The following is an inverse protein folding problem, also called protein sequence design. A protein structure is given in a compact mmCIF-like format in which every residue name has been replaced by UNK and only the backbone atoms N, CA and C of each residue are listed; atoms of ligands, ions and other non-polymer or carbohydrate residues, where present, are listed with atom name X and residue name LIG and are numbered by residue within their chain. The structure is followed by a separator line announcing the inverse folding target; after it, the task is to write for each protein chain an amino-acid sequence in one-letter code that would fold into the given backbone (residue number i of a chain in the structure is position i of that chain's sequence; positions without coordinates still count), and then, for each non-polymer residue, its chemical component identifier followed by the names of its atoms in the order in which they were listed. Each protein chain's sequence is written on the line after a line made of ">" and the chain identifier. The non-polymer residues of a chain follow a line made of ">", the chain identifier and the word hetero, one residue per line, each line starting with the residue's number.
data_IF_615994454503
#
_entry.id   IF_615994454503
#
_cell.length_a   1.000
_cell.length_b   1.000
_cell.length_c   1.000
_cell.angle_alpha   90.00
_cell.angle_beta   90.00
_cell.angle_gamma   90.00
#
_symmetry.space_group_name_H-M   'P 1'
#
loop_
_entity.id
_entity.type
_entity.pdbx_description
1 polymer ?
#
# COMPACT_ATOMS: atom_id res chain seq x y z
N UNK A 1 36.45 -15.39 18.29
CA UNK A 1 36.07 -15.63 16.53
C UNK A 1 34.95 -14.96 16.22
N UNK A 2 34.77 -13.92 15.41
CA UNK A 2 33.30 -13.65 15.01
C UNK A 2 33.40 -13.65 13.53
N UNK A 3 32.61 -14.26 13.44
CA UNK A 3 32.12 -14.66 11.75
C UNK A 3 31.33 -13.62 11.28
N UNK A 4 32.08 -13.19 10.09
CA UNK A 4 31.55 -11.84 9.55
C UNK A 4 31.04 -12.58 8.39
N UNK A 5 29.45 -12.59 8.60
CA UNK A 5 28.50 -12.90 7.30
C UNK A 5 28.38 -11.89 6.43
N UNK A 6 28.99 -12.92 5.54
CA UNK A 6 29.25 -11.95 3.48
C UNK A 6 27.74 -11.86 3.10
N UNK A 7 27.53 -10.74 2.80
CA UNK A 7 26.20 -10.31 2.16
C UNK A 7 26.61 -10.69 0.46
N UNK A 8 25.45 -12.07 0.76
CA UNK A 8 25.83 -12.50 -0.55
C UNK A 8 24.63 -11.35 -1.96
N UNK A 9 25.57 -10.87 -2.82
CA UNK A 9 25.30 -9.89 -3.85
C UNK A 9 24.02 -10.37 -4.83
N UNK A 10 23.01 -10.30 -4.76
CA UNK A 10 21.73 -10.68 -5.58
C UNK A 10 22.42 -9.84 -7.13
N UNK A 11 22.22 -11.42 -8.08
CA UNK A 11 22.62 -11.11 -9.15
C UNK A 11 21.68 -10.50 -9.96
N UNK A 12 21.59 -9.45 -10.61
CA UNK A 12 20.58 -8.25 -11.13
C UNK A 12 19.98 -9.54 -12.51
N UNK A 13 20.58 -9.96 -12.71
CA UNK A 13 20.05 -11.33 -14.45
C UNK A 13 19.10 -11.94 -13.35
N UNK A 14 18.88 -12.21 -12.16
CA UNK A 14 17.69 -13.36 -11.53
C UNK A 14 16.57 -12.78 -11.29
N UNK A 15 15.96 -11.59 -12.19
CA UNK A 15 14.79 -10.43 -12.15
C UNK A 15 14.28 -11.00 -13.69
N UNK A 16 15.22 -11.22 -14.69
CA UNK A 16 14.88 -11.40 -15.85
C UNK A 16 13.88 -13.14 -16.36
N UNK A 17 12.60 -13.18 -16.33
CA UNK A 17 12.30 -14.08 -16.92
C UNK A 17 11.45 -14.75 -17.79
N UNK A 18 12.18 -15.42 -18.78
CA UNK A 18 11.49 -15.81 -20.16
C UNK A 18 9.97 -16.15 -20.11
N UNK A 19 9.05 -15.49 -20.91
CA UNK A 19 7.58 -15.99 -20.82
C UNK A 19 7.53 -16.14 -22.51
N UNK A 20 7.53 -17.07 -22.94
CA UNK A 20 7.26 -17.16 -24.40
C UNK A 20 5.62 -17.29 -24.47
N UNK A 21 4.92 -16.50 -25.43
CA UNK A 21 3.82 -15.96 -25.65
C UNK A 21 3.08 -17.86 -26.55
N UNK A 22 2.18 -17.74 -26.69
CA UNK A 22 1.14 -18.73 -27.17
C UNK A 22 1.96 -19.07 -29.19
N UNK A 23 2.18 -17.72 -29.48
CA UNK A 23 3.17 -17.20 -30.97
C UNK A 23 4.84 -17.42 -30.89
N UNK A 24 5.30 -18.02 -30.14
CA UNK A 24 6.59 -18.67 -29.66
C UNK A 24 7.46 -17.09 -29.27
N UNK A 25 6.99 -16.03 -29.39
CA UNK A 25 7.65 -15.15 -28.76
C UNK A 25 8.05 -14.65 -27.56
N UNK A 26 9.51 -15.02 -27.29
CA UNK A 26 9.63 -14.16 -25.91
C UNK A 26 10.18 -12.89 -25.31
N UNK A 27 9.13 -12.94 -24.48
CA UNK A 27 9.11 -11.15 -24.00
C UNK A 27 9.82 -10.93 -22.77
N UNK A 28 10.52 -11.78 -22.06
CA UNK A 28 11.90 -11.94 -21.11
C UNK A 28 11.67 -10.56 -20.24
N UNK A 29 10.47 -10.59 -19.22
CA UNK A 29 9.93 -9.93 -18.48
C UNK A 29 10.88 -9.68 -17.52
N UNK A 30 11.19 -8.47 -16.97
CA UNK A 30 12.16 -8.20 -15.95
C UNK A 30 11.01 -7.84 -14.64
N UNK A 31 11.43 -8.67 -14.01
CA UNK A 31 10.89 -8.43 -12.73
C UNK A 31 11.30 -7.22 -11.68
N UNK A 32 10.21 -6.51 -10.91
CA UNK A 32 10.58 -5.45 -10.13
C UNK A 32 11.45 -6.28 -9.12
N UNK A 33 12.67 -5.32 -8.49
CA UNK A 33 13.09 -5.78 -7.35
C UNK A 33 11.99 -5.28 -5.92
N UNK A 34 12.71 -6.74 -5.07
CA UNK A 34 11.82 -6.68 -3.64
C UNK A 34 11.86 -5.50 -2.70
N UNK A 35 12.98 -4.49 -3.18
CA UNK A 35 12.76 -2.99 -2.56
C UNK A 35 11.62 -2.14 -3.39
N UNK A 36 11.44 -1.94 -4.35
CA UNK A 36 9.90 -1.83 -5.57
C UNK A 36 9.14 -2.31 -5.04
N UNK A 37 8.64 -3.59 -4.84
CA UNK A 37 7.25 -4.04 -4.39
C UNK A 37 6.92 -3.50 -2.97
N UNK A 38 7.75 -3.91 -1.93
CA UNK A 38 7.95 -3.39 -0.75
C UNK A 38 7.66 -1.37 -0.52
N UNK A 39 8.44 -0.86 -1.38
CA UNK A 39 7.89 0.41 -1.39
C UNK A 39 6.57 0.74 -1.72
N UNK A 40 6.07 0.16 -2.75
CA UNK A 40 4.68 0.26 -3.64
C UNK A 40 3.79 0.37 -2.64
N UNK A 41 3.75 -1.11 -1.52
CA UNK A 41 2.97 -1.44 -0.61
C UNK A 41 3.10 -0.08 0.86
N UNK A 42 4.53 -0.01 0.99
CA UNK A 42 4.71 0.99 2.25
C UNK A 42 3.66 2.07 1.79
N UNK A 43 3.99 2.78 0.12
CA UNK A 43 2.88 3.73 0.35
C UNK A 43 1.73 3.55 -0.03
N UNK A 44 1.08 2.77 -0.13
CA UNK A 44 -0.78 2.13 -0.08
C UNK A 44 -0.75 2.66 1.61
N UNK A 45 -0.33 1.49 2.34
CA UNK A 45 -0.47 1.67 3.25
C UNK A 45 -0.10 3.23 4.24
N UNK A 46 1.06 3.98 3.97
CA UNK A 46 0.88 5.20 4.42
C UNK A 46 -0.57 6.19 4.34
N UNK A 47 -0.48 6.11 2.78
CA UNK A 47 -1.51 7.06 2.55
C UNK A 47 -2.95 6.85 3.47
N UNK A 48 -3.65 5.15 3.27
CA UNK A 48 -4.44 5.19 4.03
C UNK A 48 -4.55 5.37 5.26
N UNK A 49 -3.38 5.61 5.73
CA UNK A 49 -3.10 5.97 7.41
C UNK A 49 -3.18 7.50 7.41
N UNK A 50 -2.59 8.18 6.59
CA UNK A 50 -2.85 9.68 6.41
C UNK A 50 -4.18 10.10 6.55
N UNK A 51 -4.57 9.51 5.29
CA UNK A 51 -6.27 10.12 4.94
C UNK A 51 -7.02 9.80 6.03
N UNK A 52 -7.03 8.49 6.74
CA UNK A 52 -8.09 7.78 7.92
C UNK A 52 -7.63 8.83 9.42
N UNK A 53 -6.02 9.66 9.40
CA UNK A 53 -5.98 10.44 10.34
C UNK A 53 -6.87 12.26 10.32
N UNK A 54 -6.53 12.38 8.99
CA UNK A 54 -6.99 13.80 8.39
C UNK A 54 -8.44 13.50 8.21
N UNK A 55 -9.27 12.80 7.57
CA UNK A 55 -10.57 13.00 7.85
C UNK A 55 -11.51 12.40 8.93
N UNK A 56 -10.44 11.93 10.58
CA UNK A 56 -10.84 11.79 11.55
C UNK A 56 -10.63 12.90 12.21
N UNK A 57 -9.94 14.07 12.38
CA UNK A 57 -9.49 14.87 12.55
C UNK A 57 -10.82 15.95 11.75
N UNK A 58 -10.97 16.19 10.64
CA UNK A 58 -12.25 16.70 10.25
C UNK A 58 -13.16 16.40 11.05
N UNK A 59 -13.36 15.35 11.40
CA UNK A 59 -15.10 14.82 11.82
C UNK A 59 -14.81 15.09 13.24
N UNK A 60 -13.87 15.28 13.89
CA UNK A 60 -13.91 15.25 15.59
C UNK A 60 -14.06 17.07 15.30
N UNK A 61 -13.20 17.75 15.18
CA UNK A 61 -12.71 18.93 15.47
C UNK A 61 -14.13 20.00 14.18
N UNK A 62 -14.39 19.96 12.93
CA UNK A 62 -15.25 20.28 11.88
C UNK A 62 -16.52 19.90 12.40
N UNK A 63 -17.22 19.17 13.57
CA UNK A 63 -18.01 18.77 13.69
C UNK A 63 -18.75 18.55 14.86
N UNK A 64 -17.51 18.97 16.04
CA UNK A 64 -17.70 19.46 17.36
C UNK A 64 -18.60 20.47 17.51
N UNK A 65 -19.64 20.63 16.94
CA UNK A 65 -20.86 21.40 17.29
C UNK A 65 -22.07 20.89 16.91
N UNK A 66 -22.35 19.86 16.30
CA UNK A 66 -23.16 18.81 16.19
C UNK A 66 -23.41 17.80 17.38
N UNK A 67 -24.52 17.99 18.32
CA UNK A 67 -24.70 16.57 19.70
C UNK A 67 -24.08 15.43 19.38
N UNK A 68 -23.44 14.62 20.38
CA UNK A 68 -23.44 12.95 20.84
C UNK A 68 -24.70 12.36 19.57
N UNK A 69 -25.72 12.80 19.94
CA UNK A 69 -26.70 12.75 18.77
C UNK A 69 -27.16 12.34 17.52
N UNK A 70 -26.12 13.04 16.94
CA UNK A 70 -26.16 13.43 15.22
C UNK A 70 -24.68 13.04 15.03
N UNK A 71 -23.92 12.27 15.92
CA UNK A 71 -22.78 11.95 15.73
C UNK A 71 -22.46 9.93 14.72
N UNK A 72 -23.85 9.67 14.89
CA UNK A 72 -23.98 8.05 14.64
C UNK A 72 -24.08 8.05 12.73
N UNK A 73 -24.63 9.08 12.23
CA UNK A 73 -24.35 8.87 10.49
C UNK A 73 -23.24 9.31 10.00
N UNK A 74 -22.22 9.71 10.58
CA UNK A 74 -21.17 10.50 10.39
C UNK A 74 -20.30 9.24 10.49
N UNK A 75 -20.60 8.58 11.59
CA UNK A 75 -19.57 7.42 12.40
C UNK A 75 -19.89 6.31 10.80
N UNK A 76 -21.41 6.24 10.86
CA UNK A 76 -21.08 4.99 9.16
C UNK A 76 -20.83 5.34 7.73
N UNK A 77 -20.89 6.93 7.61
CA UNK A 77 -19.85 7.32 6.12
C UNK A 77 -18.41 7.09 6.50
N UNK A 78 -18.17 7.43 7.75
CA UNK A 78 -17.03 7.48 7.81
C UNK A 78 -16.07 5.98 7.89
N UNK A 79 -16.48 4.89 8.54
CA UNK A 79 -16.50 3.76 8.23
C UNK A 79 -16.77 2.66 6.62
N UNK A 80 -17.84 3.53 6.23
CA UNK A 80 -17.33 3.49 4.57
C UNK A 80 -16.56 4.16 3.39
N UNK A 81 -16.34 5.26 3.86
CA UNK A 81 -14.95 5.94 3.46
C UNK A 81 -13.52 5.20 3.63
N UNK A 82 -13.75 4.88 5.29
CA UNK A 82 -12.45 3.78 5.73
C UNK A 82 -11.93 2.67 5.00
N UNK A 83 -13.48 1.89 4.37
CA UNK A 83 -13.43 0.93 3.79
C UNK A 83 -13.33 0.72 2.09
N UNK A 84 -13.94 2.09 1.21
CA UNK A 84 -13.59 2.18 0.15
C UNK A 84 -12.16 2.78 0.21
N UNK A 85 -11.48 3.20 0.76
CA UNK A 85 -9.78 3.81 0.52
C UNK A 85 -9.08 2.38 1.37
N UNK A 86 -9.30 1.27 2.01
CA UNK A 86 -8.73 0.31 1.99
C UNK A 86 -9.16 -0.37 0.65
N UNK A 87 -10.08 -0.70 -0.38
CA UNK A 87 -10.48 -1.44 -1.51
C UNK A 87 -10.18 -0.98 -2.66
N UNK A 88 -9.84 0.50 -2.87
CA UNK A 88 -9.23 0.72 -4.09
C UNK A 88 -7.67 0.39 -3.47
N UNK A 89 -7.79 -1.09 -4.64
CA UNK A 89 -6.14 -0.89 -5.31
C UNK A 89 -6.44 -2.69 -5.50
#
# INVERSE_FOLDING_TARGET
>A
MATARTAKVKNPAALIRPLVTPEGVDLRVKLADAGTRASGFLLDVVIIVVAAIVVSLVALFGLGGLGVQDAEPLFIVWIIFIFFLRNVH
#
